data_IF_308132287658
#
_entry.id   IF_308132287658
#
_cell.length_a   1.000
_cell.length_b   1.000
_cell.length_c   1.000
_cell.angle_alpha   90.00
_cell.angle_beta   90.00
_cell.angle_gamma   90.00
#
_symmetry.space_group_name_H-M   'P 1'
#
loop_
_entity.id
_entity.type
_entity.pdbx_description
1 polymer ?
#
# COMPACT_ATOMS: atom_id res chain seq x y z
N UNK A 1 7.14 -12.13 21.08
CA UNK A 1 7.11 -11.39 19.87
C UNK A 1 7.14 -12.48 18.93
N UNK A 2 6.63 -12.59 17.50
CA UNK A 2 6.97 -13.53 16.69
C UNK A 2 7.95 -12.32 15.56
N UNK A 3 9.02 -12.86 15.16
CA UNK A 3 9.66 -12.49 14.51
C UNK A 3 8.77 -11.95 13.21
N UNK A 4 7.77 -11.84 12.83
CA UNK A 4 6.52 -11.26 11.69
C UNK A 4 7.48 -10.06 10.74
N UNK A 5 8.13 -10.26 10.08
CA UNK A 5 7.91 -9.48 8.40
C UNK A 5 6.81 -8.70 8.12
N UNK A 6 6.73 -6.95 8.21
CA UNK A 6 5.77 -6.14 7.50
C UNK A 6 6.04 -5.38 6.55
N UNK A 7 5.64 -5.66 5.58
CA UNK A 7 5.67 -5.06 4.42
C UNK A 7 4.06 -4.11 3.93
N UNK A 8 4.70 -2.78 3.87
CA UNK A 8 3.52 -1.52 3.52
C UNK A 8 3.79 -1.31 2.13
N UNK A 9 3.14 -1.76 1.32
CA UNK A 9 2.84 -1.39 -0.33
C UNK A 9 2.61 -0.69 -0.62
N UNK A 10 2.48 0.49 -1.55
CA UNK A 10 1.03 1.03 -2.11
C UNK A 10 0.42 0.49 -3.18
N UNK A 11 -0.87 0.60 -3.52
CA UNK A 11 -1.56 -0.17 -4.09
C UNK A 11 -2.51 1.08 -5.39
N UNK A 12 -2.52 2.23 -4.77
CA UNK A 12 -2.96 3.41 -5.44
C UNK A 12 -3.86 4.15 -5.01
N UNK A 13 -4.74 4.75 -5.19
CA UNK A 13 -5.74 5.97 -4.39
C UNK A 13 -6.65 5.74 -4.75
N UNK A 14 -7.60 6.60 -3.59
CA UNK A 14 -9.56 6.27 -3.73
C UNK A 14 -9.74 7.71 -2.98
N UNK A 15 -10.73 8.42 -3.39
CA UNK A 15 -11.45 9.23 -3.18
C UNK A 15 -12.38 8.52 -1.91
N UNK A 16 -11.88 9.40 -0.76
CA UNK A 16 -12.37 9.07 0.15
C UNK A 16 -13.42 10.40 1.01
N UNK A 17 -14.80 10.70 1.19
CA UNK A 17 -15.43 11.61 1.45
C UNK A 17 -14.48 11.91 3.51
N UNK A 18 -14.21 12.98 3.48
CA UNK A 18 -13.87 13.15 4.50
C UNK A 18 -14.85 14.45 5.27
N UNK A 19 -15.70 13.12 6.58
CA UNK A 19 -16.34 14.04 7.60
C UNK A 19 -15.82 15.12 8.16
N UNK A 20 -14.79 15.57 8.61
CA UNK A 20 -14.04 16.65 9.79
C UNK A 20 -13.85 17.41 8.94
N UNK A 21 -13.47 17.46 7.54
CA UNK A 21 -12.90 18.61 6.23
C UNK A 21 -14.68 18.99 5.15
N UNK A 22 -15.51 17.86 4.99
CA UNK A 22 -16.39 17.80 4.52
C UNK A 22 -16.42 17.97 3.04
N UNK A 23 -14.49 17.28 2.60
CA UNK A 23 -14.72 17.26 1.18
C UNK A 23 -14.01 15.86 0.93
N UNK A 24 -14.00 16.05 -0.50
CA UNK A 24 -13.69 14.38 -1.08
C UNK A 24 -12.14 14.68 -1.16
N UNK A 25 -11.27 14.07 -0.68
CA UNK A 25 -9.65 13.64 -0.65
C UNK A 25 -9.39 12.37 -1.78
N UNK A 26 -8.39 13.06 -2.33
CA UNK A 26 -7.90 11.49 -3.04
C UNK A 26 -6.64 11.01 -1.97
N UNK A 27 -6.68 9.68 -1.20
CA UNK A 27 -6.00 9.34 -0.16
C UNK A 27 -5.23 8.22 -0.81
N UNK A 28 -4.04 8.12 -0.77
CA UNK A 28 -3.14 6.65 -0.45
C UNK A 28 -3.85 5.64 -0.26
N UNK A 29 -4.15 4.52 -0.77
CA UNK A 29 -4.37 3.19 -0.44
C UNK A 29 -3.06 2.32 -0.62
N UNK A 30 -2.69 1.72 0.82
CA UNK A 30 -1.52 0.51 0.68
C UNK A 30 -2.23 -0.67 1.54
N UNK A 31 -1.19 -1.98 1.11
CA UNK A 31 -1.91 -3.24 1.57
C UNK A 31 -0.14 -3.14 2.33
N UNK A 32 -0.81 -4.22 3.95
CA UNK A 32 0.27 -4.92 4.38
C UNK A 32 0.59 -5.93 4.17
N UNK A 33 1.64 -6.37 4.12
CA UNK A 33 2.01 -8.01 3.71
C UNK A 33 2.61 -8.33 4.89
N UNK A 34 1.73 -9.69 5.52
CA UNK A 34 2.65 -10.26 6.89
C UNK A 34 3.02 -11.75 7.05
N UNK A 35 4.96 -11.56 6.84
CA UNK A 35 5.04 -13.54 6.60
C UNK A 35 5.70 -13.53 7.75
N UNK A 36 5.86 -14.84 7.97
CA UNK A 36 6.19 -15.98 9.07
C UNK A 36 8.08 -15.36 8.70
N UNK A 37 8.65 -15.73 10.07
CA UNK A 37 10.19 -15.94 9.68
C UNK A 37 10.52 -16.63 8.55
N UNK A 38 11.66 -15.93 7.97
CA UNK A 38 12.52 -16.50 6.76
C UNK A 38 11.48 -16.98 5.67
N UNK A 39 10.31 -16.21 5.27
CA UNK A 39 10.02 -16.24 4.33
C UNK A 39 9.74 -14.65 3.76
N UNK A 40 11.27 -14.09 4.12
CA UNK A 40 11.63 -12.94 3.34
C UNK A 40 11.54 -12.36 1.93
N UNK A 41 12.35 -13.20 1.07
CA UNK A 41 12.43 -14.23 0.11
C UNK A 41 11.12 -14.28 -1.02
N UNK A 42 10.97 -15.23 -0.42
CA UNK A 42 9.59 -15.19 -1.05
C UNK A 42 8.65 -13.62 -1.02
N UNK A 43 8.57 -13.49 -0.29
CA UNK A 43 7.56 -11.97 0.27
C UNK A 43 7.99 -11.13 -0.62
N UNK A 44 9.44 -10.77 -0.64
CA UNK A 44 9.90 -9.82 -1.77
C UNK A 44 9.41 -10.33 -3.37
N UNK A 45 9.56 -11.38 -3.33
CA UNK A 45 9.56 -11.91 -5.32
C UNK A 45 7.64 -11.70 -5.22
N UNK A 46 7.14 -11.91 -4.17
CA UNK A 46 5.39 -11.95 -4.42
C UNK A 46 5.65 -9.62 -4.72
N UNK A 47 6.01 -8.69 -3.86
CA UNK A 47 5.71 -7.56 -4.10
C UNK A 47 6.53 -7.46 -5.59
N UNK A 48 7.35 -7.89 -5.63
CA UNK A 48 7.94 -7.83 -7.05
C UNK A 48 7.08 -8.42 -8.41
N UNK A 49 6.51 -9.22 -8.33
CA UNK A 49 5.64 -9.65 -9.09
C UNK A 49 3.89 -9.12 -8.64
N UNK A 50 3.67 -8.29 -8.28
CA UNK A 50 2.60 -7.33 -7.73
C UNK A 50 2.96 -5.85 -8.31
N UNK A 51 4.45 -5.76 -8.63
CA UNK A 51 4.81 -4.48 -9.43
C UNK A 51 4.93 -4.81 -10.95
N UNK A 52 5.02 -5.63 -11.07
CA UNK A 52 5.74 -6.05 -12.64
C UNK A 52 3.81 -6.50 -13.48
N UNK A 53 2.79 -6.42 -12.84
CA UNK A 53 1.49 -6.59 -12.92
C UNK A 53 0.58 -4.98 -13.05
N UNK A 54 1.53 -4.51 -12.21
CA UNK A 54 1.57 -2.68 -12.16
C UNK A 54 0.41 -2.63 -11.26
N UNK A 55 0.33 -3.41 -9.88
CA UNK A 55 -0.51 -3.42 -8.98
C UNK A 55 -0.19 -2.33 -7.92
N UNK A 56 1.68 -2.84 -7.65
CA UNK A 56 2.22 -1.43 -6.67
C UNK A 56 2.20 -0.02 -7.42
N UNK A 57 1.73 0.85 -6.81
CA UNK A 57 1.76 2.25 -7.66
C UNK A 57 2.98 3.01 -7.39
N UNK A 58 4.24 2.72 -7.84
CA UNK A 58 5.95 3.71 -7.51
C UNK A 58 5.53 4.88 -6.99
N UNK A 59 4.24 5.76 -7.55
CA UNK A 59 4.14 7.14 -7.20
C UNK A 59 2.77 7.27 -6.22
N UNK A 60 2.58 7.43 -5.46
CA UNK A 60 1.15 7.84 -5.13
C UNK A 60 1.41 9.51 -4.62
N UNK A 61 0.16 10.36 -4.90
CA UNK A 61 0.35 11.47 -4.98
C UNK A 61 -0.78 12.48 -4.11
N UNK A 62 -0.54 12.20 -2.56
CA UNK A 62 -1.85 12.34 -1.84
C UNK A 62 -1.64 14.37 -1.73
N UNK A 63 -2.85 14.93 -1.41
CA UNK A 63 -3.05 16.12 -1.26
C UNK A 63 -3.56 16.74 -2.18
N UNK A 64 -4.25 16.38 -3.11
CA UNK A 64 -5.26 17.34 -4.15
C UNK A 64 -6.37 17.21 -3.34
N UNK A 65 -6.37 18.58 -3.15
CA UNK A 65 -7.85 18.87 -3.01
C UNK A 65 -8.65 19.88 -4.57
N UNK A 66 -9.68 18.86 -4.73
CA UNK A 66 -10.16 19.58 -5.62
C UNK A 66 -11.48 20.49 -5.35
#
# INVERSE_FOLDING_TARGET
>A
MAALLDHMVPIGERACYAHVTGRNQTLPVSIGTVAAVGCDQMSMDLIADLADEGIVSGEVKTGISI
#
